data_IF_478858749988
#
_entry.id   IF_478858749988
#
_cell.length_a   1.000
_cell.length_b   1.000
_cell.length_c   1.000
_cell.angle_alpha   90.00
_cell.angle_beta   90.00
_cell.angle_gamma   90.00
#
_symmetry.space_group_name_H-M   'P 1'
#
loop_
_entity.id
_entity.type
_entity.pdbx_description
1 polymer ?
#
# COMPACT_ATOMS: atom_id res chain seq x y z
N UNK A 1 3.72 -31.39 -7.24
CA UNK A 1 4.59 -31.00 -5.62
C UNK A 1 5.78 -30.18 -5.73
N UNK A 2 6.41 -30.43 -6.90
CA UNK A 2 7.69 -29.78 -7.08
C UNK A 2 7.23 -27.81 -7.07
N UNK A 3 6.30 -27.33 -8.19
CA UNK A 3 5.60 -26.33 -8.31
C UNK A 3 5.45 -25.94 -7.11
N UNK A 4 4.50 -26.46 -6.29
CA UNK A 4 4.04 -26.09 -5.23
C UNK A 4 5.09 -25.97 -3.72
N UNK A 5 6.62 -26.81 -4.05
CA UNK A 5 7.21 -26.76 -3.15
C UNK A 5 8.33 -25.34 -3.28
N UNK A 6 8.60 -24.92 -4.69
CA UNK A 6 8.96 -23.72 -4.70
C UNK A 6 8.45 -22.45 -4.97
N UNK A 7 6.62 -22.58 -4.87
CA UNK A 7 6.42 -21.27 -4.24
C UNK A 7 6.25 -21.52 -2.85
N UNK A 8 5.94 -22.32 -2.01
CA UNK A 8 6.28 -22.57 -0.45
C UNK A 8 7.52 -21.79 0.12
N UNK A 9 8.91 -22.60 -0.78
CA UNK A 9 10.09 -21.85 -0.22
C UNK A 9 10.29 -20.59 -0.55
N UNK A 10 9.38 -20.18 -1.83
CA UNK A 10 9.65 -18.30 -1.81
C UNK A 10 8.59 -17.77 -0.73
N UNK A 11 7.16 -18.18 -0.59
CA UNK A 11 6.47 -17.63 0.48
C UNK A 11 7.38 -17.56 1.65
N UNK A 12 7.88 -18.54 2.26
CA UNK A 12 8.93 -18.23 3.28
C UNK A 12 9.88 -17.64 3.39
N UNK A 13 10.86 -17.50 2.41
CA UNK A 13 11.54 -16.76 2.20
C UNK A 13 11.54 -15.41 2.63
N UNK A 14 10.20 -14.68 2.12
CA UNK A 14 9.94 -13.07 1.87
C UNK A 14 9.09 -13.12 3.35
N UNK A 15 8.99 -14.20 4.20
CA UNK A 15 8.37 -14.08 5.17
C UNK A 15 9.94 -13.64 6.82
N UNK A 16 10.84 -13.49 6.00
CA UNK A 16 12.12 -13.34 6.85
C UNK A 16 12.50 -11.74 6.17
N UNK A 17 12.56 -10.71 7.28
CA UNK A 17 12.72 -9.39 7.01
C UNK A 17 14.09 -8.92 6.27
N UNK A 18 13.81 -8.49 5.10
CA UNK A 18 15.31 -8.26 4.44
C UNK A 18 15.90 -7.43 5.09
N UNK A 19 17.43 -8.46 5.58
CA UNK A 19 18.52 -8.31 6.79
C UNK A 19 19.37 -7.83 5.79
N UNK A 20 19.30 -6.27 5.53
CA UNK A 20 20.27 -5.32 4.90
C UNK A 20 21.28 -5.82 5.38
N UNK A 21 22.47 -6.40 4.68
CA UNK A 21 23.77 -6.25 4.91
C UNK A 21 24.59 -5.07 5.45
N UNK A 22 24.53 -4.78 6.79
CA UNK A 22 25.48 -3.91 7.18
C UNK A 22 26.81 -3.26 7.06
N UNK A 23 26.87 -2.52 5.73
CA UNK A 23 28.26 -2.34 5.06
C UNK A 23 28.85 -1.93 6.13
N UNK A 24 29.89 -2.12 7.11
CA UNK A 24 30.85 -1.23 8.35
C UNK A 24 31.03 -0.07 7.46
N UNK A 25 30.91 0.98 7.94
CA UNK A 25 31.74 2.11 7.76
C UNK A 25 32.96 2.44 7.89
N UNK A 26 33.92 2.40 6.57
CA UNK A 26 35.31 3.13 6.80
C UNK A 26 35.48 4.04 7.54
N UNK A 27 36.48 4.00 7.93
CA UNK A 27 36.57 4.67 9.40
C UNK A 27 37.45 5.91 8.22
N UNK A 28 36.70 7.73 8.87
CA UNK A 28 36.90 8.75 7.85
C UNK A 28 38.71 9.52 8.75
N UNK A 29 39.03 9.68 7.64
CA UNK A 29 40.93 10.32 8.37
C UNK A 29 41.17 11.06 8.19
N UNK A 30 40.73 12.61 8.87
CA UNK A 30 41.13 13.95 8.33
C UNK A 30 42.46 14.26 8.16
N UNK A 31 42.72 14.38 7.81
CA UNK A 31 44.29 15.66 7.78
C UNK A 31 44.14 16.41 6.46
N UNK A 32 43.96 17.98 6.42
CA UNK A 32 44.98 18.22 6.17
C UNK A 32 44.02 19.60 5.89
N UNK A 33 44.73 20.70 7.21
CA UNK A 33 44.66 22.13 7.35
C UNK A 33 45.47 22.64 6.41
N UNK A 34 45.20 23.44 5.85
CA UNK A 34 45.31 25.27 5.46
C UNK A 34 45.57 26.62 6.61
N UNK A 35 46.68 26.53 6.81
CA UNK A 35 47.73 27.63 7.10
C UNK A 35 46.94 29.04 6.83
N UNK A 36 46.93 30.05 7.45
CA UNK A 36 46.02 31.55 6.98
C UNK A 36 46.68 32.69 6.28
N UNK A 37 45.88 33.47 5.28
CA UNK A 37 46.44 34.54 5.04
C UNK A 37 45.08 35.77 5.16
N UNK A 38 46.41 36.64 6.21
CA UNK A 38 46.09 38.21 6.20
C UNK A 38 45.22 38.98 5.39
N UNK A 39 44.46 39.78 5.93
CA UNK A 39 43.48 41.15 5.85
C UNK A 39 44.29 41.78 5.22
N UNK A 40 43.88 43.28 4.39
CA UNK A 40 43.73 44.31 5.38
C UNK A 40 42.41 44.99 4.98
N UNK A 41 41.47 45.82 5.75
CA UNK A 41 40.31 46.88 6.42
C UNK A 41 40.34 47.60 5.27
N UNK A 42 38.75 48.16 5.09
CA UNK A 42 38.24 49.57 5.03
C UNK A 42 36.93 49.75 5.29
N UNK A 43 36.67 50.11 6.63
CA UNK A 43 35.35 51.16 6.96
C UNK A 43 34.53 50.86 5.94
N UNK A 44 33.07 50.32 6.02
CA UNK A 44 31.88 51.53 6.51
C UNK A 44 30.46 51.28 6.48
N UNK A 45 29.99 51.56 8.07
CA UNK A 45 28.47 51.27 8.02
C UNK A 45 27.69 52.37 7.58
N UNK A 46 26.45 51.66 7.24
CA UNK A 46 25.33 52.21 8.75
C UNK A 46 24.45 51.30 8.64
N UNK A 47 23.95 51.62 10.08
CA UNK A 47 22.47 51.16 10.76
C UNK A 47 21.15 50.37 9.45
N UNK A 48 20.65 49.43 10.20
CA UNK A 48 19.50 49.33 9.73
C UNK A 48 18.86 48.03 11.24
N UNK A 49 17.81 48.93 11.69
CA UNK A 49 17.01 48.31 12.47
C UNK A 49 16.68 46.99 13.59
N UNK A 50 16.46 46.59 14.61
CA UNK A 50 16.57 45.20 15.36
C UNK A 50 15.46 44.71 15.02
N UNK A 51 15.84 44.03 14.01
CA UNK A 51 14.91 42.19 13.45
C UNK A 51 15.03 41.76 14.27
N UNK A 52 13.77 41.53 15.03
CA UNK A 52 13.52 40.38 16.05
C UNK A 52 13.74 39.19 15.76
N UNK A 53 14.46 38.80 15.74
CA UNK A 53 15.29 37.35 16.27
C UNK A 53 14.26 36.65 17.08
N UNK A 54 13.18 35.80 16.24
CA UNK A 54 12.15 34.54 16.93
C UNK A 54 13.44 34.08 16.48
N UNK A 55 13.48 33.24 17.67
CA UNK A 55 14.39 32.18 18.02
C UNK A 55 13.64 31.05 17.07
N UNK A 56 13.84 30.66 15.81
CA UNK A 56 13.05 29.34 15.42
C UNK A 56 13.96 28.25 16.25
N UNK A 57 13.07 27.53 17.32
CA UNK A 57 12.86 26.89 18.24
C UNK A 57 13.16 25.50 16.92
N UNK A 58 14.75 24.95 16.82
CA UNK A 58 14.35 23.62 16.15
C UNK A 58 13.33 22.57 16.78
N UNK A 59 12.31 22.13 15.91
CA UNK A 59 11.86 21.06 16.54
C UNK A 59 12.55 20.15 16.63
N UNK A 60 12.43 19.15 17.69
CA UNK A 60 12.83 17.94 17.59
C UNK A 60 11.83 16.76 16.94
N UNK A 61 12.66 15.74 16.46
CA UNK A 61 11.46 14.36 15.72
C UNK A 61 12.04 13.75 16.31
N UNK A 62 11.15 12.27 16.76
CA UNK A 62 9.46 12.59 16.41
C UNK A 62 8.75 13.36 17.29
N UNK A 63 7.74 14.16 16.90
CA UNK A 63 6.91 14.88 17.62
C UNK A 63 5.20 13.92 17.78
N UNK A 64 5.31 13.99 19.04
CA UNK A 64 4.71 13.22 19.70
C UNK A 64 3.24 13.53 20.20
N UNK A 65 1.63 13.00 19.81
CA UNK A 65 1.06 13.06 19.80
C UNK A 65 -0.02 12.18 20.73
N UNK A 66 -0.96 12.30 20.95
CA UNK A 66 -2.31 11.51 21.53
C UNK A 66 -3.62 11.71 21.37
N UNK A 67 -4.06 10.61 20.40
CA UNK A 67 -5.38 10.12 19.66
C UNK A 67 -6.49 10.86 21.04
N UNK A 68 -7.25 12.08 20.84
CA UNK A 68 -8.03 12.21 21.63
C UNK A 68 -9.24 11.41 22.34
N UNK A 69 -9.63 10.13 21.49
CA UNK A 69 -10.53 9.37 22.45
C UNK A 69 -10.21 8.80 23.44
N UNK A 70 -9.15 7.85 23.00
CA UNK A 70 -8.41 6.57 23.24
C UNK A 70 -6.81 6.97 24.04
N UNK A 71 -6.27 8.16 23.60
CA UNK A 71 -4.83 8.22 24.07
C UNK A 71 -3.86 7.15 23.82
N UNK A 72 -4.47 7.01 22.35
CA UNK A 72 -3.18 6.64 21.80
C UNK A 72 -2.52 7.18 21.32
N UNK A 73 -0.75 6.26 21.14
CA UNK A 73 0.51 7.46 21.26
C UNK A 73 0.63 7.62 19.53
N UNK A 74 0.53 8.41 18.96
CA UNK A 74 1.23 9.16 17.70
C UNK A 74 2.24 9.55 17.46
N UNK A 75 3.22 8.92 16.73
CA UNK A 75 4.59 9.27 16.07
C UNK A 75 4.63 9.94 14.97
N UNK A 76 5.00 11.33 14.80
CA UNK A 76 5.06 12.26 13.66
C UNK A 76 6.62 12.61 13.53
N UNK A 77 6.36 12.00 11.87
CA UNK A 77 8.50 12.48 11.27
C UNK A 77 8.00 13.22 10.28
N UNK A 78 8.76 13.84 9.91
CA UNK A 78 9.35 14.82 8.76
C UNK A 78 10.10 14.05 7.94
N UNK A 79 10.15 12.92 6.82
CA UNK A 79 10.79 12.21 6.03
C UNK A 79 10.63 12.84 4.81
N UNK A 80 11.60 12.92 4.06
CA UNK A 80 12.13 13.58 2.49
C UNK A 80 12.11 12.22 1.85
N UNK A 81 11.43 11.43 1.12
CA UNK A 81 11.34 10.88 0.15
C UNK A 81 12.57 10.78 -0.61
N UNK A 82 13.60 11.48 -0.75
CA UNK A 82 14.55 12.34 -1.37
C UNK A 82 15.41 10.81 -2.71
N UNK A 83 15.42 9.86 -2.29
CA UNK A 83 15.92 8.57 -3.24
C UNK A 83 15.22 7.50 -3.44
N UNK A 84 13.67 7.72 -3.29
CA UNK A 84 13.13 6.10 -4.65
C UNK A 84 13.84 6.89 -5.85
N UNK A 85 14.98 5.69 -5.94
CA UNK A 85 15.23 5.35 -7.40
C UNK A 85 14.23 5.11 -7.91
N UNK A 86 14.35 5.70 -9.39
CA UNK A 86 13.28 5.23 -10.23
C UNK A 86 13.97 4.25 -10.75
N UNK A 87 13.89 2.94 -10.48
CA UNK A 87 14.16 1.76 -10.84
C UNK A 87 14.25 1.35 -12.57
N UNK A 88 13.14 1.91 -12.89
CA UNK A 88 12.29 1.42 -14.12
C UNK A 88 11.91 3.00 -14.85
N UNK A 89 12.25 3.83 -14.17
CA UNK A 89 12.57 5.59 -15.54
C UNK A 89 13.45 6.38 -15.11
N UNK A 90 13.96 6.73 -16.35
CA UNK A 90 14.70 7.88 -15.57
C UNK A 90 14.46 9.10 -15.96
N UNK A 91 13.50 9.38 -15.07
CA UNK A 91 12.41 11.01 -14.34
C UNK A 91 13.84 11.74 -13.84
N UNK A 92 13.36 13.01 -13.28
CA UNK A 92 14.30 13.18 -12.38
C UNK A 92 13.89 13.43 -11.10
N UNK A 93 14.70 12.80 -10.06
CA UNK A 93 14.74 12.79 -9.18
C UNK A 93 13.59 13.61 -8.43
N UNK A 94 12.36 13.61 -7.68
CA UNK A 94 11.97 14.67 -6.94
C UNK A 94 12.09 14.45 -5.51
N UNK A 95 12.75 15.67 -4.87
CA UNK A 95 12.47 15.25 -3.32
C UNK A 95 11.22 15.48 -2.89
N UNK A 96 10.67 14.49 -2.43
CA UNK A 96 9.10 13.96 -1.97
C UNK A 96 9.15 14.45 -0.34
N UNK A 97 9.20 15.50 0.13
CA UNK A 97 8.73 15.74 1.29
C UNK A 97 7.79 15.70 1.87
N UNK A 98 7.41 14.39 3.27
CA UNK A 98 6.47 13.53 3.66
C UNK A 98 5.96 14.03 5.14
N UNK A 99 5.28 13.94 5.82
CA UNK A 99 4.56 13.42 6.88
C UNK A 99 4.75 12.01 6.79
N UNK A 100 5.23 11.37 8.19
CA UNK A 100 4.83 9.91 8.48
C UNK A 100 4.71 9.56 9.61
N UNK A 101 3.30 9.24 10.24
CA UNK A 101 2.58 9.27 11.49
C UNK A 101 2.79 7.32 11.50
N UNK A 102 2.77 6.86 12.87
CA UNK A 102 3.11 5.85 13.09
C UNK A 102 2.09 5.67 14.92
N UNK A 103 1.16 4.58 14.70
CA UNK A 103 0.68 4.35 16.03
C UNK A 103 1.31 3.77 16.91
N UNK A 104 0.88 3.93 17.90
CA UNK A 104 2.11 3.16 19.87
C UNK A 104 0.21 2.47 20.06
N UNK A 105 0.49 1.56 20.25
CA UNK A 105 -0.47 0.70 21.33
C UNK A 105 -1.72 0.22 21.03
N UNK A 106 -1.71 0.20 19.96
CA UNK A 106 -3.32 -0.02 18.42
C UNK A 106 -3.03 -2.15 18.70
N UNK A 107 -1.85 -1.77 18.41
CA UNK A 107 -1.14 -3.29 18.18
C UNK A 107 -1.61 -4.89 19.69
N UNK A 108 -1.50 -3.73 20.85
CA UNK A 108 -1.86 -3.98 22.03
C UNK A 108 -3.37 -4.95 22.29
N UNK A 109 -4.59 -4.44 21.11
CA UNK A 109 -5.95 -4.94 21.17
C UNK A 109 -5.77 -5.17 19.49
N UNK A 110 -5.57 -4.66 18.37
CA UNK A 110 -5.77 -5.36 17.46
C UNK A 110 -4.69 -5.93 16.51
N UNK A 111 -3.76 -6.64 16.78
CA UNK A 111 -2.81 -7.31 16.51
C UNK A 111 -1.65 -6.66 15.54
N UNK A 112 -1.72 -4.94 15.16
CA UNK A 112 -0.84 -4.04 14.62
C UNK A 112 -0.65 -2.84 14.52
N UNK A 113 -0.35 -2.05 14.38
CA UNK A 113 0.00 -0.52 14.35
C UNK A 113 -0.18 -0.13 12.86
N UNK A 114 -0.52 1.24 12.58
CA UNK A 114 -1.08 2.24 11.80
C UNK A 114 -0.24 2.74 11.25
N UNK A 115 0.73 2.89 10.07
CA UNK A 115 1.02 3.67 9.48
C UNK A 115 0.82 4.88 8.43
N UNK A 116 0.60 5.86 8.71
CA UNK A 116 0.39 6.90 7.19
C UNK A 116 1.93 8.06 6.79
N UNK A 117 2.01 7.45 5.52
CA UNK A 117 2.83 8.64 4.77
C UNK A 117 1.94 9.54 3.80
N UNK A 118 2.03 10.94 4.49
CA UNK A 118 1.33 11.75 3.54
C UNK A 118 2.12 12.79 2.98
N UNK A 119 2.00 12.98 1.71
CA UNK A 119 2.90 14.01 1.06
C UNK A 119 2.58 15.35 1.81
N UNK A 120 3.69 16.29 1.80
CA UNK A 120 3.58 17.88 2.54
C UNK A 120 3.38 18.40 1.36
N UNK A 121 2.53 19.25 1.61
CA UNK A 121 2.17 20.63 0.75
C UNK A 121 3.13 21.40 1.00
N UNK A 122 3.64 22.40 -0.56
CA UNK A 122 4.94 23.54 -0.42
C UNK A 122 4.21 24.34 0.80
N UNK A 123 2.75 24.77 0.87
CA UNK A 123 3.30 25.75 2.12
C UNK A 123 2.94 25.25 3.37
N UNK A 124 3.52 24.72 4.18
CA UNK A 124 3.36 23.52 5.24
C UNK A 124 4.68 23.68 6.01
N UNK A 125 4.72 24.52 6.72
CA UNK A 125 5.91 24.61 7.52
C UNK A 125 6.25 23.49 8.59
N UNK A 126 7.08 23.41 9.19
CA UNK A 126 7.45 22.13 10.16
C UNK A 126 6.40 21.42 11.40
N UNK A 127 5.64 22.34 11.48
CA UNK A 127 4.56 21.75 12.58
C UNK A 127 3.17 21.84 11.87
N UNK A 128 2.97 21.97 10.39
CA UNK A 128 1.92 22.18 10.17
C UNK A 128 1.16 20.55 9.45
N UNK A 129 1.84 19.72 10.29
CA UNK A 129 0.93 18.18 10.12
C UNK A 129 -0.17 18.55 10.45
N UNK A 130 -1.35 17.65 9.46
CA UNK A 130 -2.70 17.43 9.62
C UNK A 130 -2.82 16.54 10.81
N UNK A 131 -4.21 16.09 11.45
CA UNK A 131 -4.41 15.91 12.45
C UNK A 131 -5.62 14.73 12.27
N UNK A 132 -5.94 14.32 11.28
CA UNK A 132 -6.91 13.61 10.92
C UNK A 132 -6.61 12.06 11.01
N UNK A 133 -5.21 11.94 11.12
CA UNK A 133 -4.97 10.28 10.91
C UNK A 133 -4.95 9.74 12.60
N UNK A 134 -5.02 10.83 13.31
CA UNK A 134 -5.50 10.30 14.72
C UNK A 134 -7.24 9.71 14.79
N UNK A 135 -7.71 10.27 14.12
CA UNK A 135 -9.59 9.96 13.80
C UNK A 135 -9.22 8.48 13.57
N UNK A 136 -8.42 8.31 12.52
CA UNK A 136 -8.40 6.74 11.99
C UNK A 136 -7.99 6.02 13.14
N UNK A 137 -6.84 6.22 13.90
CA UNK A 137 -6.56 5.66 15.08
C UNK A 137 -7.46 5.36 15.79
N UNK A 138 -8.41 6.03 16.34
CA UNK A 138 -9.16 6.11 17.13
C UNK A 138 -10.32 5.44 16.86
N UNK A 139 -10.48 5.55 15.59
CA UNK A 139 -11.54 4.28 14.77
C UNK A 139 -11.59 2.86 14.84
N UNK A 140 -10.16 2.66 14.58
CA UNK A 140 -9.78 1.59 14.16
C UNK A 140 -9.57 0.40 15.77
N UNK A 141 -9.25 1.36 16.79
CA UNK A 141 -9.04 1.06 18.42
C UNK A 141 -10.51 0.62 18.75
N UNK A 142 -11.21 1.74 18.31
CA UNK A 142 -12.97 1.39 18.45
C UNK A 142 -13.12 0.34 18.37
N UNK A 143 -12.74 -0.08 16.84
CA UNK A 143 -13.48 -1.40 16.32
C UNK A 143 -12.67 -2.53 17.16
N UNK A 144 -11.80 -2.26 17.03
CA UNK A 144 -10.85 -3.51 17.92
C UNK A 144 -11.39 -4.05 19.17
N UNK A 145 -11.72 -2.79 20.06
CA UNK A 145 -12.11 -2.81 21.01
C UNK A 145 -13.51 -3.89 21.59
N UNK A 146 -14.16 -2.91 20.79
CA UNK A 146 -15.87 -3.44 20.49
C UNK A 146 -16.02 -4.63 20.27
N UNK A 147 -15.33 -5.51 18.90
CA UNK A 147 -15.54 -6.37 17.97
C UNK A 147 -14.64 -7.37 18.06
N UNK A 148 -13.44 -7.40 18.94
CA UNK A 148 -12.19 -8.65 18.88
C UNK A 148 -11.79 -8.32 17.67
N UNK A 149 -11.75 -7.49 16.99
CA UNK A 149 -11.36 -7.15 15.41
C UNK A 149 -9.77 -6.95 15.39
N UNK A 150 -9.31 -7.98 14.81
CA UNK A 150 -7.84 -7.61 14.25
C UNK A 150 -7.55 -6.85 13.31
N UNK A 151 -6.17 -5.84 12.77
CA UNK A 151 -6.16 -5.22 11.71
C UNK A 151 -5.79 -5.95 10.88
N UNK A 152 -6.51 -6.29 9.42
CA UNK A 152 -6.05 -6.69 8.34
C UNK A 152 -5.83 -5.94 6.89
N UNK A 153 -4.79 -7.22 6.39
CA UNK A 153 -4.43 -6.52 5.15
C UNK A 153 -6.11 -6.07 4.13
N UNK A 154 -5.85 -5.27 3.18
CA UNK A 154 -6.84 -5.05 2.39
C UNK A 154 -8.11 -4.78 3.16
N UNK A 155 -8.36 -4.20 4.92
CA UNK A 155 -9.50 -3.98 5.33
C UNK A 155 -10.04 -2.54 5.05
N UNK A 156 -10.91 -2.22 4.33
CA UNK A 156 -11.68 -1.16 4.46
C UNK A 156 -12.43 -0.58 5.73
N UNK A 157 -12.32 0.63 5.74
CA UNK A 157 -12.69 1.10 6.73
C UNK A 157 -13.89 2.71 6.19
N UNK A 158 -14.73 2.83 5.95
CA UNK A 158 -15.07 4.02 5.85
C UNK A 158 -15.79 4.97 7.14
N UNK A 159 -15.50 6.84 6.98
CA UNK A 159 -15.61 7.63 7.72
C UNK A 159 -16.89 8.11 7.80
N UNK A 160 -17.38 8.76 8.55
CA UNK A 160 -18.78 9.68 8.46
C UNK A 160 -18.44 10.75 7.72
N UNK A 161 -17.26 11.46 8.35
CA UNK A 161 -16.80 12.77 7.84
C UNK A 161 -15.25 12.40 7.03
N UNK A 162 -14.81 13.61 6.24
CA UNK A 162 -14.20 13.82 5.35
C UNK A 162 -12.68 13.48 6.12
N UNK A 163 -12.02 13.47 5.36
CA UNK A 163 -10.28 13.70 6.28
C UNK A 163 -9.43 14.72 5.21
N UNK A 164 -8.85 14.98 5.91
CA UNK A 164 -7.52 16.38 4.98
C UNK A 164 -7.85 17.26 4.07
N UNK A 165 -9.15 17.71 4.26
CA UNK A 165 -9.82 19.10 3.61
C UNK A 165 -10.38 18.31 2.33
N UNK A 166 -11.07 16.68 2.11
CA UNK A 166 -11.17 16.59 0.61
C UNK A 166 -12.09 15.90 1.27
N UNK A 167 -13.59 16.96 0.25
CA UNK A 167 -14.97 16.17 0.67
C UNK A 167 -14.95 14.63 0.06
N UNK A 168 -13.93 14.21 -0.72
CA UNK A 168 -14.14 12.65 -1.35
C UNK A 168 -13.42 11.68 -0.74
N UNK A 169 -12.50 12.19 0.35
CA UNK A 169 -11.80 11.07 0.98
C UNK A 169 -12.68 10.39 2.54
N UNK A 170 -13.12 9.57 2.48
CA UNK A 170 -14.17 9.03 3.42
C UNK A 170 -13.49 7.62 3.43
N UNK A 171 -13.26 6.54 2.91
CA UNK A 171 -12.90 5.64 2.38
C UNK A 171 -11.19 5.05 2.82
N UNK A 172 -11.04 4.59 4.13
CA UNK A 172 -9.75 4.13 4.65
C UNK A 172 -9.14 3.00 4.32
N UNK A 173 -7.89 2.43 3.99
CA UNK A 173 -7.57 1.51 3.12
C UNK A 173 -6.54 0.52 4.45
N UNK A 174 -6.08 -0.33 5.10
CA UNK A 174 -5.24 -1.16 5.31
C UNK A 174 -4.29 -2.20 3.90
N UNK A 175 -3.24 -1.30 3.76
CA UNK A 175 -2.62 -1.46 2.58
C UNK A 175 -1.82 -2.54 2.89
N UNK A 176 -0.43 -2.43 2.38
CA UNK A 176 0.88 -3.61 2.84
C UNK A 176 1.05 -3.41 3.74
N UNK A 177 1.38 -4.36 4.52
CA UNK A 177 2.10 -5.00 5.84
C UNK A 177 3.47 -5.19 5.71
N UNK A 178 4.10 -4.59 6.95
CA UNK A 178 5.36 -4.75 7.02
C UNK A 178 6.98 -4.31 6.32
N UNK A 179 5.93 -3.46 5.34
CA UNK A 179 6.56 -2.95 4.08
C UNK A 179 7.60 -1.54 4.36
N UNK A 180 9.18 -2.02 4.30
CA UNK A 180 9.83 -1.06 5.28
C UNK A 180 10.00 0.31 4.42
N UNK A 181 9.33 1.30 5.47
CA UNK A 181 9.52 2.66 5.72
C UNK A 181 10.57 3.15 4.57
N UNK A 182 10.17 3.79 3.93
CA UNK A 182 11.56 4.62 2.63
C UNK A 182 11.86 5.75 3.52
N UNK A 183 12.84 6.03 3.68
CA UNK A 183 13.54 7.12 4.53
C UNK A 183 13.76 6.78 5.88
N UNK A 184 12.92 5.98 6.20
CA UNK A 184 12.54 5.85 8.01
C UNK A 184 13.32 5.06 8.02
N UNK A 185 14.84 4.48 7.26
CA UNK A 185 15.58 3.02 7.39
C UNK A 185 16.41 3.11 8.81
N UNK A 186 16.34 3.65 9.35
CA UNK A 186 16.99 4.55 10.65
C UNK A 186 16.05 3.80 11.85
N UNK A 187 15.16 4.24 12.01
CA UNK A 187 14.11 3.58 12.76
C UNK A 187 14.20 2.20 13.15
N UNK A 188 14.94 2.18 14.61
CA UNK A 188 15.67 1.16 14.96
C UNK A 188 14.47 -0.11 14.93
N UNK A 189 15.09 -0.58 14.65
CA UNK A 189 14.00 -2.14 14.52
C UNK A 189 13.62 -2.63 15.51
N UNK A 190 13.67 -2.58 16.85
CA UNK A 190 12.81 -2.93 18.08
C UNK A 190 11.57 -1.58 18.03
N UNK A 191 11.42 -0.76 17.44
CA UNK A 191 10.63 0.09 17.61
C UNK A 191 9.48 -0.23 16.94
N UNK A 192 9.77 -1.25 15.81
CA UNK A 192 8.87 -1.96 14.63
C UNK A 192 8.59 -3.40 14.76
N UNK A 193 8.95 -3.92 15.69
CA UNK A 193 8.50 -5.47 16.38
C UNK A 193 7.33 -5.85 15.87
N UNK A 194 6.32 -4.83 16.05
CA UNK A 194 4.97 -5.37 16.04
C UNK A 194 4.50 -5.42 14.51
N UNK A 195 3.76 -6.44 14.30
CA UNK A 195 2.87 -5.87 12.82
C UNK A 195 2.65 -4.31 12.20
N UNK A 196 2.87 -4.31 11.28
CA UNK A 196 2.20 -2.65 11.23
C UNK A 196 1.30 -2.68 9.38
N UNK A 197 0.70 -1.75 9.37
CA UNK A 197 0.08 -1.97 8.14
C UNK A 197 -0.46 -0.27 7.67
N UNK A 198 0.17 -0.09 6.38
CA UNK A 198 -0.07 1.41 5.47
C UNK A 198 -1.24 1.79 5.46
N UNK A 199 -1.67 2.84 6.10
CA UNK A 199 -3.02 3.20 5.69
C UNK A 199 -2.81 4.40 4.88
N UNK A 200 -3.98 3.69 3.36
CA UNK A 200 -3.93 4.44 2.04
C UNK A 200 -5.38 4.84 2.01
N UNK A 201 -5.64 6.18 1.12
CA UNK A 201 -6.97 7.02 1.39
C UNK A 201 -7.54 6.57 -0.39
N UNK A 202 -8.72 6.25 -0.52
CA UNK A 202 -9.65 6.43 -2.01
C UNK A 202 -10.27 7.44 -1.92
N UNK A 203 -10.25 7.82 -3.10
CA UNK A 203 -11.22 8.76 -3.42
C UNK A 203 -13.04 8.01 -3.52
N UNK A 204 -13.91 8.64 -3.31
CA UNK A 204 -15.49 8.48 -3.29
C UNK A 204 -15.13 6.96 -4.79
N UNK A 205 -15.06 7.69 -5.98
CA UNK A 205 -15.19 7.05 -7.79
C UNK A 205 -13.98 5.79 -7.49
N UNK A 206 -12.66 6.17 -6.62
CA UNK A 206 -12.51 4.94 -6.45
C UNK A 206 -12.31 4.08 -5.81
N UNK A 207 -13.22 3.89 -4.48
CA UNK A 207 -14.03 3.26 -3.80
C UNK A 207 -15.22 2.29 -4.31
N UNK A 208 -16.01 2.99 -5.23
CA UNK A 208 -17.00 2.74 -6.23
C UNK A 208 -16.28 1.51 -7.12
N UNK A 209 -15.22 1.82 -7.50
CA UNK A 209 -14.09 0.74 -8.44
C UNK A 209 -13.90 -0.22 -7.42
N UNK A 210 -13.01 0.12 -6.46
CA UNK A 210 -13.12 -1.14 -5.76
C UNK A 210 -14.06 -2.13 -5.22
N UNK A 211 -14.88 -1.63 -4.79
CA UNK A 211 -16.44 -2.36 -4.56
C UNK A 211 -16.76 -3.13 -5.93
N UNK A 212 -16.65 -2.76 -7.47
CA UNK A 212 -17.05 -3.14 -8.49
C UNK A 212 -16.79 -4.02 -9.02
N UNK A 213 -15.17 -3.98 -8.92
CA UNK A 213 -14.71 -4.33 -9.46
C UNK A 213 -12.96 -4.85 -8.92
N UNK A 214 -12.90 -4.42 -7.58
CA UNK A 214 -11.97 -5.57 -7.01
C UNK A 214 -10.88 -4.42 -6.80
N UNK A 215 -10.41 -4.17 -5.16
CA UNK A 215 -9.40 -3.21 -4.50
C UNK A 215 -8.27 -3.37 -6.05
N UNK A 216 -7.73 -4.34 -6.25
CA UNK A 216 -6.38 -3.94 -7.19
C UNK A 216 -6.36 -3.10 -7.94
N UNK A 217 -7.77 -3.54 -8.78
CA UNK A 217 -7.97 -2.39 -9.97
C UNK A 217 -7.90 -1.00 -9.03
N UNK A 218 -8.87 -0.32 -8.23
CA UNK A 218 -8.50 0.86 -7.88
C UNK A 218 -7.20 1.38 -7.56
N UNK A 219 -6.65 0.80 -6.81
CA UNK A 219 -5.14 1.18 -6.73
C UNK A 219 -4.32 1.09 -7.86
N UNK A 220 -4.36 0.01 -8.80
CA UNK A 220 -3.38 -0.07 -9.73
C UNK A 220 -3.65 1.40 -11.37
N UNK A 221 -4.79 1.41 -11.61
CA UNK A 221 -5.12 2.41 -12.53
C UNK A 221 -4.07 3.83 -11.91
N UNK A 222 -3.90 4.02 -11.03
CA UNK A 222 -3.02 5.50 -10.57
C UNK A 222 -1.10 5.47 -11.38
N UNK A 223 -1.07 4.73 -12.29
CA UNK A 223 0.04 5.04 -13.11
C UNK A 223 0.42 6.05 -14.07
N UNK A 224 -0.49 6.81 -14.18
CA UNK A 224 0.22 7.85 -14.88
C UNK A 224 1.11 9.04 -14.46
N UNK A 225 1.47 8.11 -13.53
CA UNK A 225 2.93 8.50 -12.54
C UNK A 225 3.55 7.59 -11.94
N UNK A 226 4.70 7.18 -12.83
CA UNK A 226 5.37 6.06 -12.47
C UNK A 226 6.52 6.77 -11.53
N UNK A 227 7.22 5.63 -10.27
CA UNK A 227 7.61 4.85 -10.18
C UNK A 227 7.87 3.97 -9.42
N UNK A 228 5.83 4.07 -8.67
CA UNK A 228 5.81 2.96 -7.44
C UNK A 228 5.06 1.91 -7.79
N UNK A 229 5.66 1.03 -7.28
CA UNK A 229 5.09 -0.61 -7.48
C UNK A 229 4.55 -0.73 -6.30
N UNK A 230 3.37 -1.46 -6.27
CA UNK A 230 2.22 -1.29 -7.22
C UNK A 230 1.87 -0.05 -7.24
N UNK A 231 1.55 0.76 -6.27
CA UNK A 231 1.07 2.02 -5.81
C UNK A 231 1.74 2.98 -5.02
N UNK A 232 2.21 4.14 -5.31
CA UNK A 232 2.58 5.17 -3.97
C UNK A 232 2.29 4.69 -2.72
N UNK A 233 3.31 4.31 -1.58
CA UNK A 233 3.02 4.33 -0.12
C UNK A 233 2.82 5.60 0.86
N UNK A 234 2.75 6.31 0.21
CA UNK A 234 1.85 7.66 0.35
C UNK A 234 1.09 8.16 -0.25
N UNK A 235 0.30 8.92 0.68
CA UNK A 235 -1.12 9.64 0.22
C UNK A 235 -0.56 11.31 -0.21
N UNK A 236 -1.48 11.43 -1.37
CA UNK A 236 -1.45 12.72 -2.09
C UNK A 236 -2.74 13.02 -1.90
N UNK A 237 -2.28 14.29 -0.92
CA UNK A 237 -4.10 14.92 -0.54
C UNK A 237 -4.84 15.72 -1.86
N UNK A 238 -3.78 16.48 -3.31
CA UNK A 238 -3.87 17.11 -3.97
C UNK A 238 -4.16 16.43 -5.48
N UNK A 239 -3.88 15.28 -5.56
CA UNK A 239 -4.48 13.90 -6.51
C UNK A 239 -5.55 14.14 -6.85
N UNK A 240 -5.81 13.44 -7.90
CA UNK A 240 -7.49 13.27 -8.32
C UNK A 240 -7.65 11.93 -8.19
N UNK A 241 -8.46 11.81 -8.38
CA UNK A 241 -9.16 10.20 -8.42
C UNK A 241 -8.47 9.23 -9.75
N UNK A 242 -7.63 8.38 -9.88
CA UNK A 242 -6.90 7.86 -10.80
C UNK A 242 -8.08 6.44 -11.30
N UNK A 243 -8.82 6.60 -10.63
CA UNK A 243 -10.23 5.68 -11.56
C UNK A 243 -11.33 5.99 -11.01
N UNK A 244 -12.86 5.84 -12.34
CA UNK A 244 -13.65 5.53 -11.49
C UNK A 244 -15.02 4.58 -12.57
N UNK A 245 -15.83 4.34 -12.21
CA UNK A 245 -16.94 3.49 -13.14
C UNK A 245 -16.82 3.61 -14.44
N UNK A 246 -17.07 5.21 -14.69
CA UNK A 246 -16.86 5.84 -15.93
C UNK A 246 -16.16 5.20 -17.03
N UNK A 247 -15.07 5.46 -16.21
CA UNK A 247 -13.63 5.12 -16.85
C UNK A 247 -13.59 3.45 -17.75
N UNK A 248 -14.76 2.71 -16.30
CA UNK A 248 -14.40 1.00 -16.79
C UNK A 248 -15.38 0.58 -17.41
N UNK A 249 -16.03 1.44 -18.39
CA UNK A 249 -17.22 1.39 -19.14
C UNK A 249 -16.79 0.04 -20.10
N UNK A 250 -17.28 -0.80 -20.46
CA UNK A 250 -16.72 -2.37 -21.11
C UNK A 250 -16.27 -3.23 -20.79
N UNK A 251 -15.62 -2.88 -19.43
CA UNK A 251 -15.27 -4.08 -18.49
C UNK A 251 -16.32 -5.46 -18.72
N UNK A 252 -15.46 -6.52 -18.89
CA UNK A 252 -16.50 -7.80 -19.03
C UNK A 252 -16.62 -8.41 -17.61
N UNK A 253 -15.87 -7.85 -16.70
CA UNK A 253 -15.60 -8.37 -15.01
C UNK A 253 -16.89 -7.57 -14.38
N UNK A 254 -17.75 -6.87 -14.68
CA UNK A 254 -19.04 -6.33 -14.34
C UNK A 254 -20.17 -7.14 -15.44
N UNK A 255 -20.07 -7.99 -16.04
CA UNK A 255 -20.79 -8.36 -17.66
C UNK A 255 -21.13 -9.69 -16.70
N UNK A 256 -20.10 -10.29 -15.77
CA UNK A 256 -20.76 -11.75 -15.20
C UNK A 256 -22.00 -11.23 -14.09
N UNK A 257 -23.20 -11.07 -14.41
CA UNK A 257 -24.32 -11.33 -13.48
C UNK A 257 -24.29 -11.10 -12.10
N UNK A 258 -25.42 -10.36 -11.65
CA UNK A 258 -26.03 -10.29 -10.42
C UNK A 258 -25.79 -11.47 -8.97
N UNK A 259 -25.78 -12.59 -10.20
CA UNK A 259 -26.06 -14.10 -9.59
C UNK A 259 -24.82 -14.79 -9.76
N UNK A 260 -23.17 -13.90 -8.99
CA UNK A 260 -22.34 -14.68 -8.62
C UNK A 260 -22.01 -14.47 -7.61
N UNK A 261 -21.55 -15.48 -6.53
CA UNK A 261 -20.94 -15.37 -5.18
C UNK A 261 -19.39 -15.34 -5.03
N UNK A 262 -19.16 -14.11 -4.60
CA UNK A 262 -18.02 -13.02 -4.63
C UNK A 262 -17.47 -14.47 -3.27
N UNK A 263 -16.12 -14.47 -3.18
CA UNK A 263 -15.37 -14.55 -1.90
C UNK A 263 -14.34 -13.34 -2.19
N UNK A 264 -13.85 -13.12 -0.86
CA UNK A 264 -12.73 -11.72 -0.96
C UNK A 264 -11.90 -12.46 0.10
N UNK A 265 -10.61 -12.39 0.10
CA UNK A 265 -9.54 -12.37 1.33
C UNK A 265 -8.66 -13.57 0.78
N UNK A 266 -8.93 -13.77 -0.58
CA UNK A 266 -7.71 -14.52 -1.17
C UNK A 266 -6.86 -13.87 -2.25
N UNK A 267 -5.71 -14.87 -2.44
CA UNK A 267 -4.64 -14.13 -3.24
C UNK A 267 -4.58 -15.25 -4.74
N UNK A 268 -5.03 -14.63 -5.79
CA UNK A 268 -4.97 -15.39 -6.80
C UNK A 268 -3.18 -14.62 -7.69
N UNK A 269 -2.13 -15.68 -7.97
CA UNK A 269 -1.53 -15.39 -7.98
C UNK A 269 -1.00 -16.19 -9.31
N UNK A 270 -0.22 -15.81 -10.77
CA UNK A 270 0.57 -16.43 -11.90
C UNK A 270 1.95 -16.50 -11.39
N UNK A 271 2.01 -18.02 -11.80
CA UNK A 271 4.04 -17.78 -11.93
C UNK A 271 4.22 -18.95 -13.42
N UNK A 272 4.59 -18.18 -14.34
CA UNK A 272 4.75 -19.27 -15.39
C UNK A 272 3.30 -18.78 -16.27
N UNK A 273 2.95 -20.67 -16.66
CA UNK A 273 1.77 -20.71 -16.90
C UNK A 273 0.93 -21.32 -15.65
N UNK A 274 1.14 -21.61 -14.59
CA UNK A 274 0.81 -22.14 -13.37
C UNK A 274 -0.56 -20.71 -12.54
N UNK A 275 -1.66 -21.18 -12.22
CA UNK A 275 -2.24 -20.29 -11.48
C UNK A 275 -2.38 -20.90 -10.12
N UNK A 276 -2.01 -20.02 -8.62
CA UNK A 276 -2.24 -20.52 -7.92
C UNK A 276 -3.12 -19.73 -7.25
N UNK A 277 -4.12 -20.43 -6.20
CA UNK A 277 -4.81 -19.89 -5.64
C UNK A 277 -4.55 -20.01 -3.85
N UNK A 278 -4.06 -18.82 -3.02
CA UNK A 278 -3.89 -18.47 -1.65
C UNK A 278 -4.58 -18.45 -0.61
N UNK A 279 -4.95 -19.47 0.08
CA UNK A 279 -6.01 -19.44 1.14
C UNK A 279 -5.47 -19.02 2.13
N UNK A 280 -5.50 -18.02 3.20
CA UNK A 280 -4.56 -17.45 4.27
C UNK A 280 -5.28 -18.57 5.78
N UNK A 281 -4.17 -19.03 6.27
CA UNK A 281 -4.74 -19.94 7.55
C UNK A 281 -6.07 -20.08 7.88
N UNK A 282 -6.21 -19.02 8.41
CA UNK A 282 -7.64 -18.60 9.03
C UNK A 282 -8.54 -18.39 8.36
N UNK A 283 -8.75 -18.54 7.24
CA UNK A 283 -9.58 -18.97 6.12
C UNK A 283 -9.67 -19.95 5.43
N UNK A 284 -9.03 -20.82 5.80
CA UNK A 284 -9.00 -21.96 4.97
C UNK A 284 -10.27 -22.98 4.79
N UNK A 285 -10.93 -23.16 6.51
CA UNK A 285 -11.39 -23.95 6.85
C UNK A 285 -13.38 -23.32 6.53
N UNK A 286 -13.36 -21.79 6.65
CA UNK A 286 -14.67 -21.27 5.94
C UNK A 286 -14.31 -21.40 4.88
N UNK A 287 -13.25 -21.33 3.67
CA UNK A 287 -13.19 -21.32 2.35
C UNK A 287 -13.44 -23.01 2.01
N UNK A 288 -13.21 -23.52 2.66
CA UNK A 288 -13.90 -25.05 2.42
C UNK A 288 -14.95 -25.47 2.57
N UNK A 289 -15.60 -25.01 3.55
CA UNK A 289 -17.00 -25.01 4.08
C UNK A 289 -17.96 -24.25 3.33
N UNK A 290 -16.82 -23.12 2.62
CA UNK A 290 -18.03 -22.43 1.30
C UNK A 290 -17.93 -23.04 -0.11
N UNK A 291 -17.20 -24.38 -0.44
CA UNK A 291 -17.17 -25.04 -1.41
C UNK A 291 -18.52 -25.55 -2.25
N UNK A 292 -18.63 -26.72 -0.76
CA UNK A 292 -19.86 -27.48 -1.26
C UNK A 292 -21.11 -27.00 -1.10
N UNK A 293 -21.19 -25.98 -0.25
CA UNK A 293 -22.78 -25.57 -0.43
C UNK A 293 -22.63 -25.03 -1.70
N UNK A 294 -21.54 -24.19 -2.58
CA UNK A 294 -21.80 -23.37 -3.45
C UNK A 294 -21.70 -24.51 -4.65
N UNK A 295 -21.34 -25.57 -4.86
CA UNK A 295 -21.66 -26.74 -5.82
C UNK A 295 -23.17 -27.34 -6.50
N UNK A 296 -24.01 -27.40 -4.95
CA UNK A 296 -24.88 -27.71 -5.43
C UNK A 296 -26.23 -27.42 -5.98
N UNK A 297 -25.86 -26.33 -5.05
CA UNK A 297 -26.75 -25.06 -5.77
C UNK A 297 -26.63 -24.11 -7.11
N UNK A 298 -27.03 -25.10 -8.47
CA UNK A 298 -27.21 -24.81 -9.84
C UNK A 298 -26.18 -23.92 -10.22
N UNK A 299 -25.38 -24.29 -10.93
CA UNK A 299 -24.76 -23.58 -11.85
C UNK A 299 -23.48 -21.82 -11.98
N UNK A 300 -23.79 -21.55 -10.68
CA UNK A 300 -23.54 -20.10 -10.67
C UNK A 300 -21.54 -20.07 -10.35
N UNK A 301 -21.02 -19.07 -10.91
CA UNK A 301 -20.05 -18.66 -11.41
C UNK A 301 -19.08 -18.11 -9.85
N UNK A 302 -17.89 -18.96 -9.48
CA UNK A 302 -17.84 -18.50 -8.57
C UNK A 302 -16.76 -17.60 -8.17
N UNK A 303 -16.87 -16.37 -8.03
CA UNK A 303 -16.02 -15.45 -8.25
C UNK A 303 -14.96 -14.77 -7.03
N UNK A 304 -13.43 -15.04 -7.08
CA UNK A 304 -12.44 -14.87 -6.10
C UNK A 304 -12.38 -13.04 -6.36
N UNK A 305 -12.38 -12.36 -5.38
CA UNK A 305 -11.79 -10.85 -5.50
C UNK A 305 -10.37 -11.38 -4.74
N UNK A 306 -9.36 -11.13 -5.90
CA UNK A 306 -8.04 -11.49 -5.14
C UNK A 306 -7.74 -10.36 -4.56
N UNK A 307 -6.82 -9.99 -3.35
CA UNK A 307 -5.75 -9.05 -2.94
C UNK A 307 -4.40 -9.59 -3.43
N UNK A 308 -3.43 -8.88 -3.46
CA UNK A 308 -2.13 -8.57 -3.44
C UNK A 308 -1.61 -9.13 -2.24
N UNK A 309 -0.69 -10.41 -2.94
CA UNK A 309 0.41 -10.74 -2.00
C UNK A 309 1.43 -10.40 -1.95
N UNK A 310 2.24 -10.46 -0.67
CA UNK A 310 3.31 -9.18 -0.70
C UNK A 310 4.08 -9.79 -1.17
N UNK A 311 4.48 -10.99 -1.84
CA UNK A 311 5.50 -11.98 -2.63
C UNK A 311 5.43 -11.55 -4.01
N UNK A 312 4.19 -11.23 -4.51
CA UNK A 312 4.22 -11.02 -6.02
C UNK A 312 5.26 -9.48 -6.52
N UNK A 313 5.67 -10.07 -7.03
CA UNK A 313 7.17 -8.51 -8.08
C UNK A 313 6.70 -8.12 -9.07
N UNK A 314 4.82 -8.05 -9.26
CA UNK A 314 3.97 -7.91 -10.62
C UNK A 314 3.04 -7.89 -10.57
N UNK A 315 2.39 -7.40 -11.12
CA UNK A 315 0.39 -7.38 -11.02
C UNK A 315 0.25 -6.65 -12.70
N UNK A 316 -1.24 -7.72 -12.91
CA UNK A 316 -1.92 -7.23 -13.67
C UNK A 316 -2.75 -6.23 -13.90
N UNK A 317 -2.99 -5.46 -14.89
CA UNK A 317 -3.72 -4.42 -14.36
C UNK A 317 -4.67 -4.01 -15.52
N UNK A 318 -6.00 -3.48 -15.60
CA UNK A 318 -6.62 -3.05 -16.52
C UNK A 318 -6.18 -0.98 -17.20
N UNK A 319 -6.08 -1.61 -18.29
CA UNK A 319 -6.08 0.12 -18.74
C UNK A 319 -7.24 0.62 -19.82
N UNK A 320 -7.66 -0.44 -20.64
CA UNK A 320 -8.78 -0.09 -21.47
C UNK A 320 -9.87 -1.03 -21.75
N UNK A 321 -10.39 -1.00 -22.55
CA UNK A 321 -11.94 -2.38 -22.72
C UNK A 321 -11.10 -2.78 -24.02
N UNK A 322 -10.51 -2.10 -25.07
CA UNK A 322 -9.59 -2.37 -26.26
C UNK A 322 -8.56 -3.01 -26.42
N UNK A 323 -7.49 -2.74 -25.42
CA UNK A 323 -6.46 -2.93 -25.67
C UNK A 323 -6.08 -4.52 -24.97
N UNK A 324 -6.36 -5.66 -26.11
CA UNK A 324 -5.46 -6.55 -25.67
C UNK A 324 -3.97 -6.63 -25.92
N UNK A 325 -2.83 -7.04 -25.45
CA UNK A 325 -2.95 -7.99 -24.38
C UNK A 325 -3.01 -7.42 -22.59
N UNK A 326 -3.37 -8.06 -21.71
CA UNK A 326 -3.24 -7.88 -20.82
C UNK A 326 -2.26 -7.21 -20.29
N UNK A 327 -2.01 -5.69 -19.63
CA UNK A 327 -0.89 -5.05 -19.15
C UNK A 327 -0.32 -5.58 -17.73
N UNK A 328 1.17 -5.13 -17.51
CA UNK A 328 1.99 -6.18 -16.37
C UNK A 328 2.45 -4.79 -15.66
N UNK A 329 2.21 -4.31 -14.35
CA UNK A 329 3.25 -3.84 -13.55
C UNK A 329 3.74 -4.34 -13.42
N UNK A 330 5.80 -3.93 -13.14
CA UNK A 330 6.32 -4.67 -12.41
C UNK A 330 7.21 -3.48 -11.26
N UNK A 331 7.56 -4.80 -10.45
CA UNK A 331 8.81 -3.58 -8.98
C UNK A 331 9.73 -3.09 -9.45
N UNK A 332 10.29 -3.68 -10.75
CA UNK A 332 11.60 -3.61 -11.57
C UNK A 332 12.00 -4.26 -12.60
N UNK A 333 13.34 -3.72 -13.28
CA UNK A 333 13.33 -3.78 -14.73
C UNK A 333 13.16 -5.81 -14.66
N UNK A 334 13.34 -6.45 -14.00
CA UNK A 334 13.35 -7.66 -14.01
C UNK A 334 12.28 -8.67 -14.69
N UNK A 335 12.34 -9.61 -15.02
CA UNK A 335 11.48 -10.24 -15.45
C UNK A 335 10.51 -11.16 -14.09
N UNK A 336 9.39 -11.16 -14.42
CA UNK A 336 8.36 -11.18 -13.20
C UNK A 336 7.99 -12.56 -13.34
N UNK A 337 8.24 -12.94 -11.39
CA UNK A 337 8.72 -14.40 -11.48
C UNK A 337 7.19 -15.04 -10.48
N UNK A 338 6.43 -13.82 -10.21
CA UNK A 338 5.23 -14.03 -9.40
C UNK A 338 4.19 -12.78 -9.51
N UNK A 339 3.21 -13.01 -10.99
CA UNK A 339 2.37 -12.09 -10.70
C UNK A 339 1.27 -12.04 -9.82
N UNK A 340 0.72 -11.01 -9.75
CA UNK A 340 -0.81 -11.21 -8.68
C UNK A 340 -2.11 -10.18 -9.83
N UNK A 341 -2.86 -11.18 -9.51
CA UNK A 341 -4.58 -11.27 -10.28
C UNK A 341 -5.25 -10.44 -9.84
N UNK A 342 -6.31 -9.46 -10.21
CA UNK A 342 -7.07 -8.88 -9.58
C UNK A 342 -8.53 -9.95 -9.05
N UNK A 343 -8.98 -10.88 -9.65
CA UNK A 343 -9.91 -11.91 -9.61
C UNK A 343 -9.44 -13.50 -10.45
N UNK A 344 -10.60 -13.78 -10.17
CA UNK A 344 -10.25 -15.47 -10.49
C UNK A 344 -11.91 -15.86 -10.45
N UNK A 345 -12.25 -16.14 -11.70
CA UNK A 345 -13.52 -16.28 -11.96
C UNK A 345 -13.58 -17.79 -12.63
N UNK A 346 -14.65 -19.04 -11.30
CA UNK A 346 -14.61 -20.51 -11.53
C UNK A 346 -16.16 -20.73 -12.33
N UNK A 347 -15.63 -21.06 -13.61
CA UNK A 347 -16.94 -21.48 -14.18
C UNK A 347 -17.50 -22.76 -13.76
N UNK A 348 -18.10 -23.58 -13.68
CA UNK A 348 -18.48 -25.36 -13.20
C UNK A 348 -19.27 -25.29 -14.68
N UNK A 349 -19.25 -26.80 -14.81
CA UNK A 349 -19.88 -27.63 -15.95
C UNK A 349 -19.65 -27.03 -17.41
N UNK A 350 -18.22 -26.61 -17.79
CA UNK A 350 -17.22 -26.24 -18.98
C UNK A 350 -16.59 -27.97 -19.97
N UNK A 351 -17.23 -28.10 -20.77
CA UNK A 351 -16.53 -29.14 -21.71
C UNK A 351 -15.46 -29.32 -21.49
N UNK A 352 -14.31 -28.36 -21.62
CA UNK A 352 -13.46 -28.59 -21.54
C UNK A 352 -12.86 -27.38 -20.51
N UNK A 353 -11.78 -28.08 -19.69
CA UNK A 353 -11.07 -27.35 -18.72
C UNK A 353 -10.04 -26.32 -19.02
N UNK A 354 -10.23 -25.07 -18.60
CA UNK A 354 -9.47 -24.14 -19.20
C UNK A 354 -8.81 -23.11 -18.64
N UNK A 355 -7.56 -22.56 -18.40
CA UNK A 355 -7.66 -20.89 -17.75
C UNK A 355 -7.17 -19.93 -18.99
N UNK A 356 -8.52 -18.74 -18.96
CA UNK A 356 -8.02 -18.20 -19.75
C UNK A 356 -8.13 -16.68 -19.15
N UNK A 357 -6.72 -15.85 -19.42
CA UNK A 357 -6.46 -14.91 -18.99
C UNK A 357 -7.50 -13.51 -19.40
N UNK A 358 -8.43 -12.72 -19.00
CA UNK A 358 -9.27 -11.98 -19.12
C UNK A 358 -9.28 -10.61 -18.47
N UNK A 359 -9.20 -9.10 -19.39
CA UNK A 359 -8.77 -8.32 -18.34
C UNK A 359 -7.14 -8.61 -16.98
N UNK A 360 -7.57 -8.35 -15.88
CA UNK A 360 -6.14 -8.04 -15.05
C UNK A 360 -6.47 -9.61 -14.06
N UNK A 361 -7.36 -10.32 -14.24
CA UNK A 361 -7.71 -11.71 -13.77
C UNK A 361 -7.37 -12.54 -14.79
N UNK A 362 -8.33 -14.13 -14.17
CA UNK A 362 -8.85 -15.06 -15.52
C UNK A 362 -10.05 -15.79 -14.89
N UNK A 363 -10.31 -16.70 -15.70
CA UNK A 363 -11.36 -17.39 -16.09
C UNK A 363 -11.03 -18.63 -16.19
N UNK A 364 -11.19 -19.18 -14.68
CA UNK A 364 -11.32 -20.74 -14.72
C UNK A 364 -12.53 -21.78 -14.81
N UNK A 365 -12.20 -22.39 -16.28
CA UNK A 365 -13.49 -23.51 -16.73
C UNK A 365 -13.29 -24.64 -16.27
N UNK A 366 -14.27 -25.14 -15.72
CA UNK A 366 -13.81 -26.63 -15.12
C UNK A 366 -15.16 -27.62 -14.90
N UNK A 367 -14.59 -29.06 -15.29
CA UNK A 367 -15.69 -29.70 -14.87
C UNK A 367 -15.39 -30.49 -13.57
N UNK A 368 -16.02 -29.75 -12.37
CA UNK A 368 -16.53 -30.19 -10.87
C UNK A 368 -16.75 -32.20 -11.09
N UNK A 369 -15.68 -32.37 -10.63
CA UNK A 369 -16.46 -33.95 -10.47
C UNK A 369 -16.67 -34.44 -8.83
N UNK A 370 -17.86 -34.27 -8.65
CA UNK A 370 -18.35 -34.55 -7.34
C UNK A 370 -17.92 -35.97 -6.67
#
# INVERSE_FOLDING_TARGET
MEALNRLRTRLDKNRTPITHGVVEPKPFNPTAAPQPSTEPNTSSNPKSSPSNLVSRRSQSWPVELETPRFHLKVLIYCVNLGQLRSRTSGLPQRDLSCWTFISYGLANVAGGELVMTLLRRESEGPTAYPLDFLRICDRFYGEAQRHCKQLRRWQVLELEEPLFDREDFHTVILGFQNTALVGMEILEAEKVTKPYFHVLLLTDEEADVADKHGMMRAFIVRLDSPPFFPCPEFVDRDRKSGSSLSNMKGSSSLRTSSNQLAIKGLNVLQEGTDIYLLVPPGQAEDFKASIPFRSTVGQIPLRIESEMHEACDSVYYWDKPNDYPTRRLCAGPLASQLTAMNFLNICPNQSTPAITPVEDGCLGKYWITT
#
